data_IF_719760036931
#
_entry.id   IF_719760036931
#
_cell.length_a   1.000
_cell.length_b   1.000
_cell.length_c   1.000
_cell.angle_alpha   90.00
_cell.angle_beta   90.00
_cell.angle_gamma   90.00
#
_symmetry.space_group_name_H-M   'P 1'
#
loop_
_entity.id
_entity.type
_entity.pdbx_description
1 polymer ?
#
# COMPACT_ATOMS: atom_id res chain seq x y z
N UNK A 1 2.69 -2.49 -22.88
CA UNK A 1 3.19 -0.80 -22.73
C UNK A 1 3.32 0.05 -21.27
N UNK A 2 4.21 0.00 -20.44
CA UNK A 2 4.51 0.45 -19.20
C UNK A 2 4.75 1.80 -19.12
N UNK A 3 4.42 3.36 -18.60
CA UNK A 3 4.51 4.09 -18.58
C UNK A 3 5.13 4.39 -19.71
N UNK A 4 4.18 4.77 -20.76
CA UNK A 4 4.45 4.92 -22.22
C UNK A 4 4.70 6.54 -22.81
N UNK A 5 6.06 6.69 -23.63
CA UNK A 5 6.18 7.83 -24.04
C UNK A 5 5.57 8.58 -24.54
N UNK A 6 3.90 7.97 -24.84
CA UNK A 6 2.81 8.58 -25.79
C UNK A 6 1.80 7.23 -25.97
N UNK A 7 0.49 7.82 -26.38
CA UNK A 7 -0.35 7.10 -26.69
C UNK A 7 -0.73 6.70 -27.74
N UNK A 8 0.40 6.56 -28.85
CA UNK A 8 0.68 6.64 -30.41
C UNK A 8 1.23 4.83 -30.01
N UNK A 9 0.74 4.67 -31.74
CA UNK A 9 1.79 3.22 -31.71
C UNK A 9 3.04 2.78 -31.91
N UNK A 10 3.80 3.87 -31.80
CA UNK A 10 5.01 4.18 -31.84
C UNK A 10 5.48 4.17 -29.95
N UNK A 11 4.70 3.90 -29.49
CA UNK A 11 4.76 4.42 -27.75
C UNK A 11 6.16 3.14 -27.64
N UNK A 12 6.91 3.21 -26.60
CA UNK A 12 8.07 2.85 -25.44
C UNK A 12 7.83 3.08 -23.99
N UNK A 13 8.25 1.71 -23.79
CA UNK A 13 8.25 1.55 -22.18
C UNK A 13 9.14 2.41 -21.45
N UNK A 14 8.93 3.35 -20.24
CA UNK A 14 10.30 4.03 -19.99
C UNK A 14 10.20 3.17 -18.65
N UNK A 15 11.33 1.92 -18.80
CA UNK A 15 11.74 1.14 -17.38
C UNK A 15 12.38 2.21 -16.25
N UNK A 16 13.24 3.02 -16.54
CA UNK A 16 13.92 4.02 -15.13
C UNK A 16 13.01 5.11 -15.08
N UNK A 17 12.35 5.30 -15.69
CA UNK A 17 11.40 6.29 -15.05
C UNK A 17 10.16 5.28 -13.96
N UNK A 18 9.90 4.34 -14.41
CA UNK A 18 9.02 3.18 -13.69
C UNK A 18 9.93 2.92 -12.09
N UNK A 19 11.03 2.84 -12.23
CA UNK A 19 12.16 2.58 -10.88
C UNK A 19 12.55 3.98 -10.15
N UNK A 20 12.34 4.87 -10.69
CA UNK A 20 12.68 5.80 -10.37
C UNK A 20 11.54 6.77 -9.48
N UNK A 21 10.18 6.33 -9.74
CA UNK A 21 9.41 6.69 -8.97
C UNK A 21 8.90 5.57 -8.26
N UNK A 22 8.90 4.45 -8.47
CA UNK A 22 8.95 3.40 -7.63
C UNK A 22 9.91 3.78 -6.09
N UNK A 23 10.82 3.84 -6.46
CA UNK A 23 11.82 4.59 -5.50
C UNK A 23 11.64 5.76 -4.68
N UNK A 24 11.02 6.81 -5.52
CA UNK A 24 10.13 7.72 -4.36
C UNK A 24 9.15 7.50 -3.27
N UNK A 25 8.29 6.23 -3.93
CA UNK A 25 6.93 5.85 -3.29
C UNK A 25 7.61 4.92 -2.29
N UNK A 26 8.97 3.79 -2.16
CA UNK A 26 9.21 3.39 -1.27
C UNK A 26 8.79 3.75 0.55
N UNK A 27 8.94 4.68 0.95
CA UNK A 27 8.58 4.88 1.82
C UNK A 27 7.28 5.08 2.24
N UNK A 28 6.10 5.43 1.41
CA UNK A 28 4.79 5.09 1.43
C UNK A 28 4.34 4.22 1.36
N UNK A 29 4.84 3.46 0.25
CA UNK A 29 4.27 1.55 0.31
C UNK A 29 4.70 0.72 1.73
N UNK A 30 5.95 0.46 1.89
CA UNK A 30 6.73 0.60 3.13
C UNK A 30 5.37 0.61 4.49
N UNK A 31 5.39 2.45 4.49
CA UNK A 31 4.33 2.30 6.03
C UNK A 31 3.57 1.87 5.73
N UNK A 32 2.50 2.31 4.75
CA UNK A 32 1.26 1.47 4.37
C UNK A 32 0.99 -0.02 4.98
N UNK A 33 2.25 -1.02 4.32
CA UNK A 33 2.11 -2.12 4.12
C UNK A 33 2.42 -2.59 5.68
N UNK A 34 2.95 -1.52 6.44
CA UNK A 34 3.44 -1.67 7.86
C UNK A 34 2.58 -1.78 8.91
N UNK A 35 1.49 -0.50 8.28
CA UNK A 35 0.67 -0.14 9.45
C UNK A 35 -0.84 -0.99 8.86
N UNK A 36 -1.04 -1.70 7.64
CA UNK A 36 -2.02 -2.64 7.41
C UNK A 36 -2.05 -3.73 7.36
N UNK A 37 -0.80 -3.93 7.71
CA UNK A 37 -0.28 -5.87 8.43
C UNK A 37 -0.20 -5.97 10.33
N UNK A 38 -0.19 -4.76 11.19
CA UNK A 38 -0.02 -4.74 12.20
C UNK A 38 -0.95 -3.87 13.18
N UNK A 39 -1.46 -2.73 12.37
CA UNK A 39 -2.20 -1.92 13.12
C UNK A 39 -3.80 -2.65 13.26
N UNK A 40 -4.41 -2.32 14.70
CA UNK A 40 -5.63 -2.78 15.13
C UNK A 40 -6.61 -2.64 14.19
N UNK A 41 -6.81 -1.68 13.55
CA UNK A 41 -7.52 -1.64 12.41
C UNK A 41 -7.71 -2.85 11.18
N UNK A 42 -6.48 -3.24 10.84
CA UNK A 42 -7.14 -4.41 10.12
C UNK A 42 -7.19 -5.60 10.69
N UNK A 43 -7.59 -5.78 11.84
CA UNK A 43 -8.47 -7.13 12.27
C UNK A 43 -9.69 -6.41 11.20
N UNK A 44 -10.55 -5.63 10.95
CA UNK A 44 -11.64 -5.66 10.33
C UNK A 44 -11.47 -6.46 8.32
N UNK A 45 -11.58 -7.55 8.27
CA UNK A 45 -11.74 -7.67 6.79
C UNK A 45 -12.34 -6.86 5.78
N UNK A 46 -12.97 -5.59 6.53
CA UNK A 46 -13.67 -4.81 5.29
C UNK A 46 -12.78 -3.59 4.99
N UNK A 47 -12.20 -3.29 5.90
CA UNK A 47 -10.90 -2.54 6.33
C UNK A 47 -10.06 -2.73 5.29
N UNK A 48 -9.32 -4.04 5.71
CA UNK A 48 -7.86 -4.35 4.49
C UNK A 48 -8.38 -4.61 4.02
N UNK A 49 -9.48 -5.37 3.25
CA UNK A 49 -9.60 -6.19 1.61
C UNK A 49 -9.87 -5.11 1.05
N UNK A 50 -10.82 -3.62 0.93
CA UNK A 50 -10.89 -3.16 -0.20
C UNK A 50 -11.35 -1.31 0.16
N UNK A 51 -10.91 -0.23 -0.94
CA UNK A 51 -11.02 0.93 -0.74
C UNK A 51 -12.38 1.92 -0.49
N UNK A 52 -13.23 0.89 -0.80
CA UNK A 52 -14.50 1.37 -0.71
C UNK A 52 -15.07 2.21 0.99
N UNK A 53 -15.31 3.31 0.32
CA UNK A 53 -16.22 4.40 1.51
C UNK A 53 -17.92 3.93 1.75
N UNK A 54 -17.86 3.50 3.08
CA UNK A 54 -19.65 2.63 3.21
C UNK A 54 -19.89 3.78 4.48
N UNK A 55 -19.95 5.30 4.52
CA UNK A 55 -20.13 5.93 5.44
C UNK A 55 -19.68 5.46 7.11
N UNK A 56 -19.19 4.35 7.44
CA UNK A 56 -19.58 3.80 8.93
C UNK A 56 -17.76 2.55 9.36
N UNK A 57 -16.64 3.54 9.26
CA UNK A 57 -15.63 3.18 8.92
C UNK A 57 -15.52 3.93 10.40
N UNK A 58 -15.92 3.47 11.76
CA UNK A 58 -16.97 4.04 13.08
C UNK A 58 -15.32 4.18 13.68
N UNK A 59 -14.01 4.43 13.35
CA UNK A 59 -12.73 4.83 13.65
C UNK A 59 -11.94 5.68 12.80
N UNK A 60 -11.69 6.73 12.96
CA UNK A 60 -11.18 7.75 11.98
C UNK A 60 -9.94 7.55 11.33
N UNK A 61 -9.73 6.22 10.91
CA UNK A 61 -8.12 5.65 11.06
C UNK A 61 -8.66 4.49 10.23
N UNK A 62 -9.46 4.04 9.72
CA UNK A 62 -9.59 3.22 8.53
C UNK A 62 -9.29 3.29 6.95
N UNK A 63 -8.40 4.51 6.92
CA UNK A 63 -8.63 4.82 5.70
C UNK A 63 -7.45 3.96 4.22
N UNK A 64 -7.30 2.82 4.84
CA UNK A 64 -6.32 2.08 4.20
C UNK A 64 -7.00 0.92 4.13
N UNK A 65 -6.22 -0.06 3.54
CA UNK A 65 -6.58 -1.26 2.73
C UNK A 65 -5.34 -1.87 1.67
N UNK A 66 -5.71 -2.79 1.69
CA UNK A 66 -4.94 -3.64 0.27
C UNK A 66 -4.96 -3.28 -1.06
N UNK A 67 -6.05 -2.78 -1.43
CA UNK A 67 -6.88 -2.12 -2.76
C UNK A 67 -6.10 -1.04 -2.89
N UNK A 68 -5.85 0.20 -1.45
CA UNK A 68 -5.26 1.53 -2.49
C UNK A 68 -3.94 1.28 -2.59
N UNK A 69 -2.72 0.64 -1.68
CA UNK A 69 -1.63 -0.08 -2.30
C UNK A 69 -1.51 -0.71 -3.34
N UNK A 70 -2.76 -2.09 -3.43
CA UNK A 70 -2.64 -2.54 -5.13
C UNK A 70 -2.96 -1.34 -6.35
N UNK A 71 -3.13 -0.07 -5.64
CA UNK A 71 -3.54 0.50 -7.24
C UNK A 71 -2.44 1.44 -7.15
N UNK A 72 -2.16 1.93 -6.16
CA UNK A 72 -0.74 2.60 -6.38
C UNK A 72 -0.10 2.05 -7.44
N UNK A 73 0.48 1.05 -7.27
CA UNK A 73 1.45 -0.38 -8.15
C UNK A 73 0.82 0.13 -9.47
N UNK A 74 -0.23 -0.63 -9.61
CA UNK A 74 -0.77 -0.54 -11.07
C UNK A 74 -0.50 1.29 -11.83
N UNK A 75 -0.99 1.87 -11.07
CA UNK A 75 -0.93 3.26 -11.65
C UNK A 75 0.52 4.11 -12.04
N UNK A 76 1.49 3.42 -10.68
CA UNK A 76 3.11 4.15 -10.81
C UNK A 76 3.66 2.54 -11.77
N UNK A 77 3.21 1.92 -12.14
CA UNK A 77 3.83 1.18 -13.57
C UNK A 77 3.24 1.74 -14.69
N UNK A 78 1.92 1.75 -14.62
CA UNK A 78 1.04 1.57 -15.89
C UNK A 78 0.80 3.15 -16.79
N UNK A 79 0.89 4.08 -15.29
CA UNK A 79 0.20 5.60 -16.08
C UNK A 79 -1.12 5.36 -17.31
N UNK A 80 -0.96 6.16 -18.36
CA UNK A 80 -1.70 5.72 -19.23
C UNK A 80 -1.30 4.15 -20.12
N UNK A 81 -0.46 3.33 -19.89
CA UNK A 81 -0.28 2.21 -20.17
C UNK A 81 -1.29 0.92 -19.82
N UNK A 82 -0.84 0.31 -19.44
CA UNK A 82 -2.30 -1.51 -19.56
C UNK A 82 -2.17 -1.38 -18.34
N UNK A 83 -0.77 -1.51 -17.64
CA UNK A 83 -1.38 -1.88 -15.69
C UNK A 83 -1.84 -0.54 -14.97
N UNK A 84 -2.15 0.50 -15.81
CA UNK A 84 -3.03 1.81 -15.74
C UNK A 84 -4.29 1.75 -15.74
N UNK A 85 -4.99 0.68 -16.42
CA UNK A 85 -6.03 0.59 -16.93
C UNK A 85 -6.77 -0.51 -16.40
N UNK A 86 -7.77 -0.80 -15.89
CA UNK A 86 -8.62 -1.89 -15.30
C UNK A 86 -8.50 -2.63 -16.34
N UNK A 87 -9.36 -2.50 -17.66
CA UNK A 87 -9.15 -3.44 -19.00
C UNK A 87 -8.17 -4.09 -19.15
N UNK A 88 -7.11 -3.73 -19.08
CA UNK A 88 -6.01 -4.10 -20.00
C UNK A 88 -5.01 -4.43 -19.29
N UNK A 89 -4.78 -3.86 -18.24
CA UNK A 89 -3.81 -4.72 -17.33
C UNK A 89 -3.15 -5.55 -16.97
N UNK A 90 -4.08 -6.62 -16.80
CA UNK A 90 -4.36 -8.54 -16.83
C UNK A 90 -3.18 -8.70 -18.17
N UNK A 91 -3.07 -8.25 -19.10
CA UNK A 91 -1.99 -8.70 -20.63
C UNK A 91 -0.90 -7.97 -20.18
N UNK A 92 -0.31 -7.27 -19.21
CA UNK A 92 1.11 -7.12 -19.07
C UNK A 92 1.52 -8.29 -17.86
N UNK A 93 2.53 -9.01 -18.22
CA UNK A 93 2.97 -9.76 -17.17
C UNK A 93 3.47 -9.57 -16.00
N UNK A 94 3.59 -8.12 -15.57
CA UNK A 94 3.83 -7.98 -14.27
C UNK A 94 2.39 -8.03 -13.28
N UNK A 95 1.10 -7.63 -13.79
CA UNK A 95 0.19 -8.18 -13.14
C UNK A 95 0.62 -9.40 -12.56
N UNK A 96 0.85 -10.46 -12.68
CA UNK A 96 0.19 -11.92 -12.20
C UNK A 96 1.24 -11.28 -10.98
N UNK A 97 2.37 -11.13 -11.12
CA UNK A 97 3.72 -10.65 -10.35
C UNK A 97 3.20 -9.42 -8.77
N UNK A 98 2.58 -8.77 -9.09
CA UNK A 98 1.78 -8.17 -7.98
C UNK A 98 1.03 -8.67 -7.58
N UNK A 99 0.03 -9.09 -8.31
CA UNK A 99 -1.25 -10.15 -7.58
C UNK A 99 -0.82 -11.39 -7.00
N UNK A 100 0.27 -11.97 -7.33
CA UNK A 100 0.96 -12.71 -6.05
C UNK A 100 1.28 -12.19 -4.72
N UNK A 101 1.89 -10.55 -5.06
CA UNK A 101 2.50 -10.35 -3.68
C UNK A 101 1.36 -9.61 -3.34
N UNK A 102 0.03 -9.38 -3.94
CA UNK A 102 -1.08 -9.05 -3.36
C UNK A 102 -1.47 -10.21 -2.60
N UNK A 103 -1.89 -11.43 -3.02
CA UNK A 103 -2.38 -12.70 -2.25
C UNK A 103 -1.50 -12.80 -0.93
N UNK A 104 -0.02 -12.88 -1.36
CA UNK A 104 0.87 -12.86 -0.17
C UNK A 104 0.44 -12.31 0.97
N UNK A 105 0.22 -10.85 0.65
CA UNK A 105 0.18 -10.05 2.06
C UNK A 105 -1.24 -10.47 2.54
N UNK A 106 -2.39 -10.84 1.40
CA UNK A 106 -3.44 -10.90 2.27
C UNK A 106 -3.38 -12.65 3.10
N UNK A 107 -2.29 -13.68 2.52
CA UNK A 107 -2.57 -14.80 3.27
C UNK A 107 -1.89 -13.96 4.60
N UNK A 108 -0.95 -13.36 4.71
CA UNK A 108 0.03 -13.22 6.33
C UNK A 108 -1.13 -12.59 6.84
N UNK A 109 -1.86 -11.44 6.58
CA UNK A 109 -3.33 -11.30 7.48
C UNK A 109 -3.97 -12.12 7.81
N UNK A 110 -3.96 -12.89 6.89
CA UNK A 110 -5.37 -14.09 7.53
C UNK A 110 -4.40 -14.57 8.63
N UNK A 111 -2.79 -15.21 8.47
CA UNK A 111 -2.39 -16.00 9.43
C UNK A 111 -2.68 -15.08 10.78
N UNK A 112 -2.45 -13.55 10.77
CA UNK A 112 -2.11 -12.65 12.09
C UNK A 112 -3.96 -12.63 12.52
N UNK A 113 -4.81 -12.69 11.56
CA UNK A 113 -6.02 -12.59 12.09
C UNK A 113 -7.15 -14.01 12.01
N UNK A 114 -6.53 -15.08 12.44
CA UNK A 114 -7.60 -15.89 11.42
C UNK A 114 -9.06 -16.22 12.12
N UNK A 115 -9.79 -15.23 12.79
CA UNK A 115 -10.91 -15.23 12.68
C UNK A 115 -11.65 -13.99 12.26
N UNK A 116 -10.91 -13.43 11.17
CA UNK A 116 -11.15 -12.18 10.44
C UNK A 116 -11.81 -12.76 9.11
N UNK A 117 -12.65 -12.84 9.01
CA UNK A 117 -13.13 -12.33 7.26
C UNK A 117 -14.25 -12.03 6.54
N UNK A 118 -14.93 -12.57 5.82
CA UNK A 118 -15.82 -11.77 5.20
C UNK A 118 -17.39 -12.34 6.04
N UNK A 119 -16.91 -13.23 7.01
CA UNK A 119 -18.19 -13.97 8.08
C UNK A 119 -18.16 -13.25 9.29
N UNK A 120 -16.83 -12.51 10.09
CA UNK A 120 -16.89 -12.07 11.23
C UNK A 120 -17.94 -10.67 11.45
N UNK A 121 -18.63 -10.71 10.77
CA UNK A 121 -19.37 -9.06 10.43
C UNK A 121 -20.75 -9.33 11.67
N UNK A 122 -20.66 -8.99 12.66
CA UNK A 122 -21.62 -8.26 13.55
C UNK A 122 -23.12 -8.29 13.19
N UNK A 123 -23.95 -8.87 12.98
CA UNK A 123 -24.85 -9.28 13.63
C UNK A 123 -26.26 -8.13 11.99
N UNK A 124 -26.13 -7.35 11.52
CA UNK A 124 -26.90 -6.32 10.83
C UNK A 124 -27.21 -6.22 9.22
N UNK A 125 -26.72 -7.50 8.35
CA UNK A 125 -27.37 -7.65 7.38
C UNK A 125 -27.64 -9.29 6.63
N UNK A 126 -28.77 -9.37 6.12
CA UNK A 126 -29.26 -10.46 5.81
C UNK A 126 -28.53 -10.65 4.66
N UNK A 127 -27.34 -10.11 3.90
CA UNK A 127 -26.96 -10.54 2.52
C UNK A 127 -25.43 -11.10 2.81
N UNK A 128 -25.07 -11.58 3.75
CA UNK A 128 -23.43 -11.50 3.81
C UNK A 128 -23.27 -13.30 3.73
N UNK A 129 -23.94 -13.83 4.33
CA UNK A 129 -23.95 -15.16 4.13
C UNK A 129 -23.89 -16.00 2.13
N UNK A 130 -24.48 -15.15 1.77
CA UNK A 130 -24.40 -14.84 0.39
C UNK A 130 -23.33 -14.30 -0.31
N UNK A 131 -22.29 -13.36 0.21
CA UNK A 131 -20.97 -13.27 -0.61
C UNK A 131 -20.18 -14.47 0.08
N UNK A 132 -19.78 -15.66 0.98
CA UNK A 132 -19.04 -16.52 1.30
C UNK A 132 -19.61 -17.25 0.19
N UNK A 133 -20.43 -17.60 -0.41
CA UNK A 133 -21.11 -18.50 -0.84
C UNK A 133 -21.29 -18.30 -2.52
N UNK A 134 -21.25 -16.96 -2.60
CA UNK A 134 -20.95 -16.35 -4.12
C UNK A 134 -19.96 -17.07 -4.56
N UNK A 135 -20.47 -17.12 -6.22
CA UNK A 135 -19.53 -18.17 -7.01
C UNK A 135 -18.62 -17.14 -7.25
N UNK A 136 -17.32 -17.13 -7.57
CA UNK A 136 -16.35 -16.24 -7.96
C UNK A 136 -15.96 -16.46 -9.70
N UNK A 137 -16.96 -16.16 -10.43
CA UNK A 137 -17.34 -16.57 -11.67
C UNK A 137 -15.75 -15.65 -12.14
N UNK A 138 -15.23 -16.18 -13.42
CA UNK A 138 -15.48 -17.62 -14.15
C UNK A 138 -14.99 -18.68 -13.64
N UNK A 139 -14.15 -18.88 -12.58
CA UNK A 139 -13.44 -19.74 -12.03
C UNK A 139 -14.17 -20.90 -11.19
N UNK A 140 -14.02 -22.28 -12.43
CA UNK A 140 -14.53 -23.08 -11.59
C UNK A 140 -13.59 -23.88 -10.77
N UNK A 141 -14.45 -24.49 -9.71
CA UNK A 141 -13.81 -25.85 -9.10
C UNK A 141 -14.21 -27.40 -9.56
N UNK A 142 -15.40 -27.08 -10.23
CA UNK A 142 -15.67 -28.75 -10.91
C UNK A 142 -16.64 -27.86 -12.23
N UNK A 143 -17.24 -29.01 -12.68
CA UNK A 143 -18.32 -29.10 -13.75
C UNK A 143 -19.31 -28.10 -13.97
N UNK A 144 -19.88 -27.99 -12.28
CA UNK A 144 -21.23 -27.70 -11.36
C UNK A 144 -21.01 -26.33 -10.53
N UNK A 145 -19.97 -26.33 -10.07
CA UNK A 145 -19.37 -25.22 -9.41
C UNK A 145 -18.54 -24.18 -9.55
N UNK A 146 -18.36 -22.89 -9.20
CA UNK A 146 -17.39 -21.95 -8.80
C UNK A 146 -16.59 -22.28 -7.93
N UNK A 147 -15.54 -21.59 -7.35
CA UNK A 147 -14.96 -21.34 -6.96
C UNK A 147 -15.75 -20.21 -5.63
N UNK A 148 -15.61 -20.55 -4.54
CA UNK A 148 -16.37 -19.18 -3.80
C UNK A 148 -15.12 -18.58 -2.69
N UNK A 149 -15.56 -17.20 -2.13
CA UNK A 149 -14.31 -16.89 -0.65
C UNK A 149 -14.37 -18.27 0.18
N UNK A 150 -15.47 -18.75 0.76
CA UNK A 150 -15.39 -20.06 1.85
C UNK A 150 -14.42 -20.77 1.11
N UNK A 151 -14.62 -21.58 0.06
CA UNK A 151 -13.81 -22.71 -0.58
C UNK A 151 -12.57 -21.94 -1.06
N UNK A 152 -12.27 -20.88 -1.08
CA UNK A 152 -10.46 -20.26 -1.56
C UNK A 152 -9.58 -19.63 -0.46
N UNK A 153 -10.78 -19.95 0.57
CA UNK A 153 -10.24 -18.92 2.12
C UNK A 153 -8.57 -19.29 2.45
N UNK A 154 -8.20 -20.68 2.21
CA UNK A 154 -6.63 -21.58 2.37
C UNK A 154 -6.39 -21.45 1.03
N UNK A 155 -4.61 -20.96 0.84
CA UNK A 155 -3.96 -21.14 -0.43
C UNK A 155 -3.49 -22.44 -0.69
N UNK A 156 -3.95 -22.95 0.40
CA UNK A 156 -3.40 -24.99 0.76
C UNK A 156 -4.23 -25.82 -0.45
N UNK A 157 -5.84 -25.41 -0.53
CA UNK A 157 -6.31 -25.70 -1.63
C UNK A 157 -6.33 -25.71 -2.70
N UNK A 158 -5.02 -24.36 -3.32
CA UNK A 158 -4.67 -24.79 -4.66
C UNK A 158 -2.88 -25.33 -4.56
N UNK A 159 -2.79 -25.69 -3.32
CA UNK A 159 -1.46 -26.12 -3.18
C UNK A 159 -0.07 -25.47 -3.36
N UNK A 160 -0.57 -24.50 -2.66
CA UNK A 160 0.93 -23.48 -2.69
C UNK A 160 0.73 -22.94 -1.44
N UNK A 161 1.36 -22.25 -1.08
CA UNK A 161 2.10 -21.12 0.74
C UNK A 161 2.77 -20.23 0.14
N UNK A 162 3.12 -19.67 1.52
CA UNK A 162 4.17 -18.88 1.15
C UNK A 162 4.94 -19.05 1.97
N UNK A 163 6.98 -18.82 1.86
CA UNK A 163 7.87 -19.03 2.77
C UNK A 163 8.35 -18.11 3.99
N UNK A 164 6.96 -17.30 4.36
CA UNK A 164 6.68 -16.54 5.78
C UNK A 164 5.94 -17.53 6.57
N UNK A 165 5.03 -18.30 5.70
CA UNK A 165 3.86 -19.26 6.70
C UNK A 165 4.58 -20.42 7.22
N UNK A 166 5.43 -20.65 6.10
CA UNK A 166 5.79 -21.97 6.14
C UNK A 166 7.02 -22.35 6.76
N UNK A 167 7.85 -21.29 6.88
CA UNK A 167 8.78 -21.51 7.65
C UNK A 167 8.92 -21.49 9.36
N UNK A 168 7.43 -21.36 9.82
CA UNK A 168 6.92 -21.10 11.16
C UNK A 168 5.73 -22.02 11.51
N UNK A 169 5.56 -23.25 10.35
CA UNK A 169 4.38 -23.55 10.39
C UNK A 169 3.97 -24.41 11.60
N UNK A 170 5.46 -25.18 11.81
CA UNK A 170 5.65 -26.52 12.80
C UNK A 170 5.06 -25.69 14.48
N UNK A 171 5.01 -23.98 14.62
CA UNK A 171 5.16 -23.29 15.87
C UNK A 171 3.35 -23.36 16.27
N UNK A 172 3.24 -23.21 17.45
CA UNK A 172 1.94 -22.95 18.10
C UNK A 172 1.46 -21.85 17.97
N UNK A 173 0.09 -21.43 17.82
CA UNK A 173 -0.63 -20.55 16.91
C UNK A 173 0.03 -19.13 17.63
N UNK A 174 0.02 -18.84 18.62
CA UNK A 174 0.53 -17.51 19.41
C UNK A 174 1.97 -17.37 18.95
N UNK A 175 3.36 -18.62 18.67
CA UNK A 175 4.37 -18.23 18.67
C UNK A 175 4.60 -18.17 17.20
N UNK A 176 4.09 -18.63 16.39
CA UNK A 176 4.09 -18.12 14.61
C UNK A 176 3.79 -16.59 14.68
N UNK A 177 2.87 -16.42 15.45
CA UNK A 177 1.95 -14.87 15.43
C UNK A 177 3.03 -13.97 15.67
N UNK A 178 3.56 -14.46 16.79
CA UNK A 178 4.58 -13.35 17.37
C UNK A 178 5.66 -13.13 16.41
N UNK A 179 6.30 -14.05 16.07
CA UNK A 179 7.08 -14.56 15.02
C UNK A 179 6.99 -13.99 13.37
N UNK A 180 5.93 -13.77 13.32
CA UNK A 180 5.24 -13.22 12.02
C UNK A 180 5.20 -11.86 12.14
N UNK A 181 5.15 -11.41 13.50
CA UNK A 181 5.08 -9.60 13.67
C UNK A 181 6.60 -9.30 14.04
N UNK A 182 7.41 -9.71 14.43
CA UNK A 182 9.39 -9.88 14.37
C UNK A 182 9.55 -9.78 12.69
N UNK A 183 9.08 -10.55 11.88
CA UNK A 183 9.75 -10.65 10.46
C UNK A 183 8.93 -9.40 9.69
N UNK A 184 7.47 -8.77 10.19
CA UNK A 184 6.84 -7.79 9.34
C UNK A 184 7.45 -6.78 10.09
N UNK A 185 7.96 -6.24 11.50
CA UNK A 185 8.72 -5.38 11.98
C UNK A 185 10.17 -5.28 11.13
N UNK A 186 10.58 -6.02 10.69
CA UNK A 186 11.82 -6.35 10.11
C UNK A 186 12.11 -6.05 9.00
N UNK A 187 10.83 -6.06 7.90
CA UNK A 187 10.83 -5.81 6.82
C UNK A 187 10.08 -4.77 6.58
N UNK A 188 9.11 -4.09 6.91
CA UNK A 188 8.36 -3.31 7.21
C UNK A 188 8.89 -1.65 7.87
N UNK A 189 8.85 -1.97 8.97
CA UNK A 189 8.76 -0.97 9.76
C UNK A 189 9.45 0.02 9.59
N UNK A 190 9.37 1.14 10.11
CA UNK A 190 9.78 2.77 10.10
C UNK A 190 11.47 2.72 10.12
N UNK A 191 11.81 3.46 9.23
CA UNK A 191 13.67 3.81 9.38
C UNK A 191 13.71 5.10 10.82
N UNK A 192 12.54 5.03 11.49
CA UNK A 192 12.77 6.01 12.33
C UNK A 192 12.74 5.21 13.98
N UNK A 193 12.60 4.36 13.58
CA UNK A 193 12.73 3.22 14.76
C UNK A 193 14.32 2.68 14.14
N UNK A 194 15.11 2.47 15.17
CA UNK A 194 16.82 1.65 15.03
C UNK A 194 16.41 0.23 14.20
N UNK A 195 16.59 -0.02 12.98
CA UNK A 195 16.15 -1.26 12.97
C UNK A 195 17.97 -2.19 14.00
N UNK A 196 16.98 -3.55 14.04
CA UNK A 196 17.10 -4.41 15.06
C UNK A 196 17.62 -5.69 14.59
N UNK A 197 18.70 -5.83 13.95
CA UNK A 197 19.16 -7.23 13.72
C UNK A 197 18.80 -7.71 12.37
N UNK A 198 19.43 -9.00 11.92
CA UNK A 198 19.43 -9.47 10.22
C UNK A 198 18.13 -10.26 10.25
N UNK A 199 17.12 -9.90 10.25
CA UNK A 199 15.99 -10.75 9.60
C UNK A 199 16.24 -11.63 8.38
N UNK A 200 15.35 -12.27 7.59
CA UNK A 200 14.99 -13.37 6.70
C UNK A 200 15.48 -12.43 5.60
N UNK A 201 15.50 -11.22 5.14
CA UNK A 201 16.25 -10.55 3.97
C UNK A 201 17.01 -9.76 3.72
N UNK A 202 18.37 -10.13 5.16
CA UNK A 202 19.86 -9.48 4.71
C UNK A 202 20.57 -10.04 4.04
N UNK A 203 20.50 -11.82 3.28
CA UNK A 203 21.07 -11.92 2.15
C UNK A 203 19.90 -11.66 0.92
N UNK A 204 18.53 -11.32 0.95
CA UNK A 204 17.57 -10.52 -0.19
C UNK A 204 18.30 -9.19 -0.49
N UNK A 205 18.91 -8.61 0.37
CA UNK A 205 19.51 -7.19 0.08
C UNK A 205 20.85 -7.21 -0.53
N UNK A 206 21.33 -8.26 -0.27
CA UNK A 206 22.66 -8.23 -1.14
C UNK A 206 22.71 -9.31 -2.02
N UNK A 207 21.35 -10.07 -2.46
CA UNK A 207 21.52 -10.98 -3.52
C UNK A 207 20.12 -10.19 -4.99
N UNK A 208 19.28 -9.06 -4.51
CA UNK A 208 19.66 -8.80 -5.75
C UNK A 208 20.84 -7.86 -6.47
N UNK A 209 21.12 -8.27 -7.83
CA UNK A 209 21.81 -7.60 -8.00
C UNK A 209 21.23 -5.98 -9.04
N UNK A 210 22.00 -4.84 -8.40
CA UNK A 210 21.34 -3.88 -8.84
C UNK A 210 21.42 -4.60 -10.71
N UNK A 211 19.82 -4.28 -11.28
CA UNK A 211 20.12 -4.18 -12.75
C UNK A 211 21.33 -3.56 -13.43
N UNK A 212 21.81 -4.61 -13.83
CA UNK A 212 22.59 -4.05 -14.97
C UNK A 212 22.02 -3.33 -15.99
N UNK A 213 22.43 -2.34 -16.67
CA UNK A 213 21.49 -1.53 -17.79
C UNK A 213 21.81 -2.15 -19.29
N UNK A 214 22.56 -3.86 -18.81
CA UNK A 214 22.29 -4.60 -20.11
C UNK A 214 21.42 -5.70 -20.09
N UNK A 215 20.52 -5.32 -20.48
CA UNK A 215 19.88 -6.65 -20.46
C UNK A 215 19.57 -7.19 -21.53
N UNK A 216 19.83 -8.56 -22.11
CA UNK A 216 19.89 -9.19 -23.67
C UNK A 216 18.32 -9.09 -23.75
N UNK A 217 18.22 -8.65 -25.17
CA UNK A 217 16.89 -8.55 -26.47
C UNK A 217 16.33 -9.47 -26.61
N UNK A 218 16.76 -11.21 -26.12
CA UNK A 218 15.69 -11.89 -26.80
C UNK A 218 15.85 -13.36 -25.85
N UNK A 219 14.63 -13.56 -25.94
CA UNK A 219 13.97 -14.67 -24.97
C UNK A 219 14.37 -15.92 -25.66
N UNK A 220 15.51 -16.67 -25.72
CA UNK A 220 15.54 -18.29 -26.13
C UNK A 220 14.56 -19.25 -25.26
N UNK A 221 13.41 -20.00 -26.16
CA UNK A 221 12.91 -21.27 -25.37
C UNK A 221 13.70 -22.08 -25.34
N UNK A 222 14.49 -22.30 -24.48
CA UNK A 222 15.27 -23.81 -24.16
C UNK A 222 14.48 -24.53 -23.16
N UNK A 223 14.08 -25.66 -23.67
CA UNK A 223 13.92 -27.10 -22.81
C UNK A 223 14.57 -27.18 -21.39
N UNK A 224 14.58 -26.88 -20.24
CA UNK A 224 15.30 -27.56 -18.92
C UNK A 224 14.66 -28.80 -18.55
N UNK A 225 15.61 -30.02 -19.06
CA UNK A 225 15.68 -31.11 -18.12
C UNK A 225 16.55 -30.90 -16.77
N UNK A 226 15.60 -31.54 -15.68
CA UNK A 226 16.01 -31.07 -14.21
C UNK A 226 17.06 -32.24 -14.08
N UNK A 227 18.40 -32.14 -13.68
CA UNK A 227 19.34 -33.00 -13.01
C UNK A 227 19.86 -32.10 -12.07
N UNK A 228 19.70 -32.21 -10.61
CA UNK A 228 19.78 -31.97 -9.38
C UNK A 228 21.36 -31.64 -9.16
N UNK A 229 22.24 -30.95 -8.23
CA UNK A 229 23.24 -31.17 -8.06
C UNK A 229 23.25 -31.13 -6.34
N UNK A 230 23.93 -32.18 -6.31
CA UNK A 230 23.77 -32.51 -4.39
C UNK A 230 25.26 -31.48 -4.00
N UNK A 231 24.50 -30.47 -2.64
CA UNK A 231 25.14 -29.52 -1.77
C UNK A 231 25.75 -30.42 -0.91
N UNK A 232 27.19 -30.43 -0.59
CA UNK A 232 27.60 -30.42 0.57
C UNK A 232 27.91 -29.65 1.28
N UNK A 233 26.89 -29.62 2.75
CA UNK A 233 26.82 -28.70 4.53
C UNK A 233 27.47 -28.32 4.46
N UNK A 234 28.69 -27.16 4.25
CA UNK A 234 29.90 -26.70 5.44
C UNK A 234 29.28 -25.94 7.01
N UNK A 235 29.82 -26.34 7.87
CA UNK A 235 28.92 -25.86 9.04
C UNK A 235 29.54 -24.54 9.07
N UNK A 236 28.41 -23.87 10.16
CA UNK A 236 28.60 -22.42 10.27
C UNK A 236 29.75 -21.69 11.03
N UNK A 237 30.23 -20.99 10.02
CA UNK A 237 31.70 -20.08 10.58
C UNK A 237 30.64 -19.23 11.94
N UNK A 238 31.81 -18.85 13.14
CA UNK A 238 31.32 -17.97 14.53
C UNK A 238 31.09 -16.90 14.41
N UNK A 239 30.48 -16.29 14.40
CA UNK A 239 29.98 -14.47 14.67
C UNK A 239 30.84 -13.89 15.42
N UNK A 240 31.33 -12.64 14.84
CA UNK A 240 32.22 -12.08 15.49
C UNK A 240 30.82 -11.00 16.30
N UNK A 241 31.18 -10.69 17.70
CA UNK A 241 30.45 -9.96 18.40
C UNK A 241 30.17 -8.70 17.20
N UNK A 242 28.61 -7.70 17.63
CA UNK A 242 28.71 -6.56 17.39
C UNK A 242 28.81 -5.80 18.12
N UNK A 243 29.96 -4.82 17.66
CA UNK A 243 30.12 -3.63 17.78
C UNK A 243 29.22 -2.92 18.01
N UNK A 244 29.10 -1.81 19.52
CA UNK A 244 28.16 -1.75 19.96
C UNK A 244 28.03 0.24 19.02
N UNK A 245 26.24 0.38 19.05
CA UNK A 245 25.58 0.88 18.37
C UNK A 245 25.49 2.04 19.57
N UNK A 246 25.92 3.37 18.78
CA UNK A 246 26.18 4.04 20.18
C UNK A 246 24.74 4.50 20.12
N UNK A 247 24.16 4.62 21.50
CA UNK A 247 22.36 4.68 22.25
C UNK A 247 22.13 6.13 21.43
N UNK A 248 21.21 6.34 20.55
CA UNK A 248 20.06 6.91 20.25
C UNK A 248 19.32 7.32 21.46
N UNK A 249 18.61 8.54 21.82
CA UNK A 249 17.50 8.79 22.95
C UNK A 249 16.41 7.45 22.36
N UNK A 250 16.14 6.89 23.69
CA UNK A 250 14.93 5.70 23.59
C UNK A 250 14.04 6.75 23.40
N UNK A 251 13.61 6.63 22.08
CA UNK A 251 12.19 7.32 21.51
C UNK A 251 11.00 6.48 21.92
N UNK A 252 10.53 6.65 22.77
CA UNK A 252 9.56 5.72 23.40
C UNK A 252 7.86 5.72 22.87
N UNK A 253 8.03 7.36 22.53
CA UNK A 253 6.88 7.05 21.72
C UNK A 253 7.06 8.17 20.50
N UNK A 254 5.88 8.45 19.95
CA UNK A 254 5.78 9.80 18.35
C UNK A 254 4.27 9.77 18.04
N UNK A 255 4.11 10.54 17.29
CA UNK A 255 2.62 11.14 16.45
C UNK A 255 2.93 10.43 14.90
N UNK A 256 2.25 9.68 14.39
CA UNK A 256 2.02 9.81 13.29
C UNK A 256 0.89 10.14 12.39
N UNK A 257 1.95 11.12 11.51
CA UNK A 257 1.04 12.06 10.92
C UNK A 257 0.93 11.53 9.43
N UNK A 258 -0.67 11.75 8.98
CA UNK A 258 -1.64 10.80 8.11
C UNK A 258 -2.11 11.90 7.25
N UNK A 259 -1.93 12.22 5.62
CA UNK A 259 -2.71 12.48 5.13
C UNK A 259 -3.86 11.65 4.60
N UNK A 260 -5.08 11.73 4.89
CA UNK A 260 -6.28 10.78 4.41
C UNK A 260 -6.72 11.58 3.39
N UNK A 261 -7.02 10.85 2.81
CA UNK A 261 -7.85 10.72 1.04
C UNK A 261 -9.11 10.12 0.99
N UNK A 262 -10.85 10.99 1.06
CA UNK A 262 -11.50 10.61 0.50
C UNK A 262 -12.05 11.18 -1.12
N UNK A 263 -12.22 10.44 -2.08
CA UNK A 263 -12.72 10.57 -3.26
C UNK A 263 -13.47 10.00 -3.77
N UNK A 264 -14.49 10.34 -4.91
CA UNK A 264 -15.18 9.40 -6.15
C UNK A 264 -14.22 8.83 -6.74
N UNK A 265 -14.43 7.24 -6.93
CA UNK A 265 -13.77 6.85 -7.69
C UNK A 265 -13.08 6.73 -9.24
N UNK A 266 -14.82 7.62 -9.83
CA UNK A 266 -14.80 7.28 -10.82
C UNK A 266 -14.76 9.01 -11.67
N UNK A 267 -14.42 10.20 -10.46
CA UNK A 267 -14.64 11.69 -10.90
C UNK A 267 -13.70 11.82 -12.00
N UNK A 268 -12.42 11.53 -12.16
CA UNK A 268 -11.81 11.71 -13.80
C UNK A 268 -11.97 10.27 -14.85
N UNK A 269 -12.71 10.22 -14.66
CA UNK A 269 -13.51 8.86 -16.14
C UNK A 269 -12.17 8.12 -16.23
N UNK A 270 -11.14 8.08 -15.74
CA UNK A 270 -10.14 7.15 -15.92
C UNK A 270 -9.16 7.29 -14.79
N UNK A 271 -8.36 6.16 -14.23
CA UNK A 271 -6.94 6.40 -13.10
C UNK A 271 -6.67 8.08 -13.38
N UNK A 272 -5.89 7.82 -11.89
CA UNK A 272 -5.59 9.28 -11.86
C UNK A 272 -5.06 9.69 -10.42
N UNK A 273 -4.07 10.43 -9.90
CA UNK A 273 -3.00 10.32 -8.69
C UNK A 273 -3.47 11.75 -8.09
N UNK A 274 -2.91 11.87 -6.91
CA UNK A 274 -3.05 12.75 -6.14
C UNK A 274 -1.29 12.64 -5.38
N UNK A 275 -0.37 14.11 -5.93
CA UNK A 275 0.95 13.92 -5.38
C UNK A 275 0.64 14.92 -4.10
N UNK A 276 1.28 14.56 -3.09
CA UNK A 276 1.10 15.35 -1.38
C UNK A 276 2.94 15.88 -2.17
N UNK A 277 3.33 17.30 -1.54
CA UNK A 277 4.15 17.37 -1.52
C UNK A 277 4.30 18.30 -0.37
N UNK A 278 5.71 18.62 0.29
CA UNK A 278 6.00 19.49 1.69
C UNK A 278 6.88 20.58 0.89
N UNK A 279 6.72 21.88 1.08
CA UNK A 279 7.48 22.72 0.71
C UNK A 279 7.18 23.37 -0.96
N UNK A 280 7.99 24.27 -1.62
CA UNK A 280 7.76 24.42 -3.13
C UNK A 280 8.38 23.04 -3.91
N UNK A 281 7.48 22.56 -4.80
CA UNK A 281 7.34 22.15 -5.92
C UNK A 281 7.26 22.26 -7.41
N UNK A 282 8.01 21.62 -8.30
CA UNK A 282 8.26 22.20 -9.59
C UNK A 282 6.75 22.23 -10.25
N UNK A 283 6.84 23.27 -10.82
CA UNK A 283 5.18 23.94 -11.59
C UNK A 283 4.74 23.28 -13.36
N UNK A 284 5.92 21.93 -13.31
CA UNK A 284 6.25 20.68 -14.23
C UNK A 284 5.11 19.53 -14.35
N UNK A 285 4.37 19.05 -14.71
CA UNK A 285 3.35 18.10 -13.82
C UNK A 285 4.03 17.02 -14.61
N UNK A 286 5.09 16.81 -15.43
CA UNK A 286 5.29 15.79 -16.06
C UNK A 286 6.50 15.09 -15.15
N UNK A 287 6.84 16.42 -14.16
CA UNK A 287 8.01 16.21 -13.22
C UNK A 287 7.32 15.89 -11.78
N UNK A 288 6.06 15.70 -11.58
CA UNK A 288 5.54 16.04 -10.31
C UNK A 288 6.08 14.40 -9.68
N UNK A 289 6.05 13.17 -9.87
CA UNK A 289 6.55 11.62 -9.52
C UNK A 289 8.26 11.40 -9.11
N UNK A 290 8.50 12.70 -9.71
CA UNK A 290 10.07 12.75 -9.37
C UNK A 290 10.86 13.84 -8.53
N UNK A 291 9.95 14.61 -8.42
CA UNK A 291 10.24 15.78 -7.11
C UNK A 291 10.72 15.70 -6.21
N UNK A 292 11.87 16.53 -5.82
CA UNK A 292 12.57 16.23 -4.71
C UNK A 292 11.73 16.45 -3.31
N UNK A 293 10.51 17.08 -3.14
CA UNK A 293 9.69 17.63 -2.41
C UNK A 293 8.33 16.46 -2.36
N UNK A 294 8.11 16.01 -3.11
CA UNK A 294 7.49 14.47 -3.12
C UNK A 294 7.43 14.18 -1.86
N UNK A 295 6.28 13.84 -1.16
CA UNK A 295 6.25 12.95 0.09
C UNK A 295 5.16 11.79 -0.31
N UNK A 296 4.51 11.12 -1.41
CA UNK A 296 3.87 10.80 -1.72
C UNK A 296 2.86 10.69 -2.57
N UNK A 297 2.54 9.73 -3.18
CA UNK A 297 1.10 9.62 -4.32
C UNK A 297 0.08 8.30 -3.68
N UNK A 298 -1.34 9.15 -3.89
CA UNK A 298 -2.10 8.44 -3.75
C UNK A 298 -3.04 8.26 -5.38
N UNK A 299 -3.01 6.95 -5.65
CA UNK A 299 -3.56 6.85 -6.96
C UNK A 299 -5.08 6.30 -6.74
N UNK A 300 -5.95 6.57 -7.85
CA UNK A 300 -7.26 5.48 -7.73
C UNK A 300 -6.94 5.06 -9.30
N UNK A 301 -7.21 3.73 -9.22
CA UNK A 301 -7.03 2.61 -10.19
C UNK A 301 -8.55 2.23 -10.62
N UNK A 302 -8.46 2.42 -11.95
CA UNK A 302 -10.42 2.36 -12.34
C UNK A 302 -9.64 2.34 -13.86
N UNK A 303 -11.08 1.83 -14.88
CA UNK A 303 -10.98 1.82 -16.26
C UNK A 303 -11.18 3.31 -16.93
N UNK A 304 -10.62 3.15 -18.40
CA UNK A 304 -11.47 4.57 -18.81
C UNK A 304 -13.07 3.90 -19.45
N UNK A 305 -13.87 4.82 -18.40
CA UNK A 305 -15.16 4.94 -18.80
C UNK A 305 -16.12 5.24 -20.38
N UNK A 306 -15.50 5.73 -20.92
CA UNK A 306 -15.53 6.23 -22.22
C UNK A 306 -15.63 4.59 -22.91
N UNK A 307 -14.73 3.77 -22.93
CA UNK A 307 -14.28 2.79 -23.85
C UNK A 307 -14.22 1.55 -22.94
N UNK A 308 -14.90 0.96 -21.79
CA UNK A 308 -15.14 -0.06 -20.82
C UNK A 308 -16.20 -0.94 -21.25
N UNK A 309 -16.07 -2.01 -21.02
CA UNK A 309 -16.64 -2.86 -21.32
C UNK A 309 -17.54 -3.12 -19.28
N UNK A 310 -16.50 -2.66 -18.70
CA UNK A 310 -16.84 -2.79 -17.24
C UNK A 310 -18.70 -2.16 -16.90
N UNK A 311 -19.56 -3.30 -16.80
CA UNK A 311 -20.40 -2.83 -16.50
C UNK A 311 -20.62 -2.55 -14.77
N UNK A 312 -20.10 -2.88 -14.10
CA UNK A 312 -19.68 -2.69 -12.47
C UNK A 312 -19.23 -0.72 -12.42
N UNK A 313 -17.98 -0.92 -13.09
CA UNK A 313 -17.57 0.23 -12.83
C UNK A 313 -18.60 1.41 -13.60
N UNK A 314 -19.23 1.06 -14.38
CA UNK A 314 -20.33 2.14 -14.85
C UNK A 314 -21.64 2.39 -13.89
N UNK A 315 -21.69 1.60 -13.17
CA UNK A 315 -22.56 1.71 -12.54
C UNK A 315 -22.53 2.33 -11.26
N UNK A 316 -20.95 1.69 -10.29
CA UNK A 316 -20.25 2.25 -9.78
C UNK A 316 -19.90 4.12 -9.85
N UNK A 317 -19.93 4.32 -11.08
CA UNK A 317 -19.91 5.86 -11.44
C UNK A 317 -21.38 6.54 -11.63
N UNK A 318 -22.69 6.16 -11.92
CA UNK A 318 -23.18 6.57 -11.86
C UNK A 318 -23.97 6.62 -10.21
N UNK A 319 -23.91 6.18 -9.18
CA UNK A 319 -23.87 5.98 -7.60
C UNK A 319 -22.76 6.84 -7.34
N UNK A 320 -21.90 7.20 -8.16
CA UNK A 320 -20.81 8.07 -6.83
C UNK A 320 -19.95 7.49 -5.79
N UNK A 321 -19.90 6.29 -6.50
CA UNK A 321 -18.69 5.31 -5.43
C UNK A 321 -17.44 5.70 -5.09
N UNK A 322 -17.43 6.04 -3.72
CA UNK A 322 -16.42 6.87 -2.82
C UNK A 322 -15.45 5.90 -2.42
N UNK A 323 -13.93 6.30 -2.44
CA UNK A 323 -13.02 5.46 -2.18
C UNK A 323 -12.03 6.14 -1.07
N UNK A 324 -11.13 5.52 -0.29
CA UNK A 324 -10.36 6.30 0.77
C UNK A 324 -9.00 5.52 0.70
N UNK A 325 -7.84 6.41 0.77
CA UNK A 325 -6.54 6.10 1.17
C UNK A 325 -5.88 6.85 2.05
N UNK A 326 -4.46 6.15 2.14
CA UNK A 326 -3.90 7.58 2.95
C UNK A 326 -2.06 7.25 2.44
N UNK A 327 -1.66 8.45 2.83
CA UNK A 327 -0.60 8.75 2.34
C UNK A 327 -0.47 9.51 4.10
N UNK A 328 1.61 8.51 4.65
CA UNK A 328 2.20 8.61 5.97
C UNK A 328 2.95 9.91 5.55
N UNK A 329 3.15 10.63 6.73
CA UNK A 329 3.91 12.10 6.40
C UNK A 329 5.30 12.17 7.29
N UNK A 330 5.04 11.20 8.17
CA UNK A 330 5.75 10.84 9.37
C UNK A 330 7.01 10.55 8.71
N UNK A 331 7.54 9.81 8.00
CA UNK A 331 9.13 9.55 7.73
C UNK A 331 9.77 10.84 7.01
N UNK A 332 8.69 11.40 6.34
CA UNK A 332 9.01 12.74 5.16
C UNK A 332 9.62 13.60 5.93
N UNK A 333 8.60 13.75 7.12
CA UNK A 333 8.66 15.09 8.40
C UNK A 333 10.14 14.53 8.90
N UNK A 334 9.59 13.63 9.51
CA UNK A 334 11.71 13.59 9.95
C UNK A 334 12.75 13.19 9.66
N UNK A 335 12.81 12.71 8.23
CA UNK A 335 13.70 13.08 7.45
C UNK A 335 14.51 14.86 6.80
N UNK A 336 13.10 15.80 6.97
CA UNK A 336 13.17 17.03 6.31
C UNK A 336 13.44 17.97 7.31
N UNK A 337 13.12 17.73 8.67
CA UNK A 337 13.40 18.93 9.38
C UNK A 337 14.31 18.26 10.37
N UNK A 338 14.76 17.11 10.84
CA UNK A 338 15.93 16.22 11.36
C UNK A 338 14.91 16.12 12.52
N UNK A 339 15.52 14.56 12.86
CA UNK A 339 14.61 13.77 14.40
C UNK A 339 14.87 14.33 15.10
N UNK A 340 16.03 15.07 15.67
CA UNK A 340 15.87 15.54 16.92
C UNK A 340 15.46 17.14 17.34
N UNK A 341 15.02 17.77 15.82
CA UNK A 341 14.23 19.37 15.85
C UNK A 341 12.77 19.09 16.25
N UNK A 342 11.67 18.02 16.43
CA UNK A 342 10.93 18.23 16.16
C UNK A 342 10.05 17.73 17.63
N UNK A 343 10.89 17.48 18.58
CA UNK A 343 10.14 16.72 19.67
C UNK A 343 9.21 15.50 19.53
N UNK A 344 9.19 14.33 19.10
CA UNK A 344 8.20 13.11 18.40
C UNK A 344 7.25 13.89 17.35
N UNK A 345 7.36 15.01 16.56
CA UNK A 345 6.29 15.63 16.19
C UNK A 345 4.73 16.17 16.97
N UNK A 346 5.43 16.56 17.35
CA UNK A 346 4.33 17.31 18.12
C UNK A 346 3.70 18.00 17.46
N UNK A 347 2.22 18.28 17.70
CA UNK A 347 0.85 18.82 16.92
C UNK A 347 1.39 20.40 17.16
N UNK A 348 1.90 21.21 17.90
CA UNK A 348 1.93 22.70 18.10
C UNK A 348 2.92 23.15 17.33
N UNK A 349 3.83 22.34 16.79
CA UNK A 349 5.15 22.62 15.73
C UNK A 349 4.47 22.06 14.47
N UNK A 350 3.65 20.77 14.01
CA UNK A 350 3.82 20.40 13.29
C UNK A 350 2.04 21.20 12.63
N UNK A 351 1.19 21.25 12.99
CA UNK A 351 -0.42 22.39 12.78
C UNK A 351 0.34 23.09 11.83
N UNK A 352 1.21 24.47 12.41
CA UNK A 352 1.62 25.63 11.56
C UNK A 352 2.00 25.10 10.43
N UNK A 353 3.61 24.25 10.75
CA UNK A 353 4.04 23.47 9.20
C UNK A 353 3.20 22.98 8.33
N UNK A 354 2.34 22.37 8.54
CA UNK A 354 1.64 21.70 7.46
C UNK A 354 0.22 22.48 7.05
N UNK A 355 -0.03 23.11 7.66
CA UNK A 355 -0.61 24.33 6.67
C UNK A 355 -0.12 25.04 6.22
N UNK A 356 1.03 25.58 6.25
CA UNK A 356 1.75 26.45 5.17
C UNK A 356 2.86 25.68 4.34
N UNK A 357 2.69 24.01 4.31
CA UNK A 357 3.96 23.27 3.40
C UNK A 357 3.54 22.38 2.76
N UNK A 358 2.20 21.70 3.24
CA UNK A 358 1.39 20.77 3.06
C UNK A 358 0.85 21.20 1.37
N UNK A 359 1.20 20.50 0.21
CA UNK A 359 0.43 21.09 -0.97
C UNK A 359 -0.11 19.36 -1.44
N UNK A 360 -0.81 19.80 -2.15
CA UNK A 360 -1.25 18.85 -3.47
C UNK A 360 -1.63 19.19 -4.92
N UNK A 361 -1.19 18.23 -5.83
CA UNK A 361 -1.94 18.51 -6.84
C UNK A 361 -2.37 16.77 -7.73
N UNK A 362 -3.79 16.99 -8.62
CA UNK A 362 -4.50 16.10 -9.30
C UNK A 362 -3.63 15.84 -10.54
N UNK A 363 -3.68 14.54 -11.30
CA UNK A 363 -3.20 14.47 -12.51
C UNK A 363 -3.75 12.92 -13.09
N UNK A 364 -4.49 12.84 -13.91
CA UNK A 364 -4.83 11.49 -14.41
C UNK A 364 -3.27 10.74 -15.17
N UNK A 365 -4.20 9.61 -15.22
CA UNK A 365 -2.70 8.95 -15.94
C UNK A 365 -2.60 9.02 -17.59
N UNK A 366 -3.22 9.62 -17.57
CA UNK A 366 -2.81 10.11 -19.00
C UNK A 366 -1.76 11.83 -19.28
N UNK A 367 -1.10 12.27 -17.81
CA UNK A 367 -0.79 13.37 -17.63
C UNK A 367 -1.43 14.48 -17.46
N UNK A 368 -2.72 14.74 -18.07
CA UNK A 368 -3.53 16.28 -18.01
C UNK A 368 -4.08 15.97 -16.50
N UNK A 369 -3.23 17.65 -15.84
CA UNK A 369 -3.61 18.47 -14.82
C UNK A 369 -4.93 18.33 -14.32
N UNK A 370 -5.58 18.10 -13.63
CA UNK A 370 -7.36 18.47 -12.93
C UNK A 370 -7.45 19.61 -11.81
N UNK A 371 -7.37 20.66 -11.73
CA UNK A 371 -7.98 21.32 -10.84
C UNK A 371 -8.36 21.02 -9.86
N UNK A 372 -7.96 21.43 -8.31
CA UNK A 372 -8.49 21.25 -7.11
C UNK A 372 -9.56 21.21 -7.26
N UNK A 373 -10.25 22.48 -7.87
CA UNK A 373 -11.67 22.73 -7.75
C UNK A 373 -12.53 22.34 -9.04
N UNK A 374 -12.13 21.05 -9.73
CA UNK A 374 -12.71 20.69 -10.68
C UNK A 374 -13.41 19.39 -10.01
N UNK A 375 -12.36 19.17 -8.94
CA UNK A 375 -13.26 17.98 -8.22
C UNK A 375 -13.25 17.93 -6.59
N UNK A 376 -14.66 18.52 -6.61
CA UNK A 376 -14.97 18.61 -5.78
C UNK A 376 -15.48 17.50 -4.53
N UNK A 377 -15.72 15.90 -4.99
CA UNK A 377 -15.93 15.24 -4.15
C UNK A 377 -14.27 14.98 -3.36
N UNK A 378 -13.30 15.54 -4.04
CA UNK A 378 -11.97 15.13 -3.08
C UNK A 378 -11.97 16.09 -1.83
N UNK A 379 -11.91 14.69 -0.65
CA UNK A 379 -11.65 15.43 0.76
C UNK A 379 -10.21 14.82 1.19
N UNK A 380 -9.08 15.75 1.30
CA UNK A 380 -7.83 15.40 2.09
C UNK A 380 -8.44 15.75 3.51
N UNK A 381 -7.75 14.97 4.41
CA UNK A 381 -8.15 15.55 6.07
C UNK A 381 -6.64 15.18 6.23
N UNK A 382 -6.13 15.46 7.31
CA UNK A 382 -4.31 15.47 8.22
C UNK A 382 -5.31 14.84 9.54
N UNK A 383 -4.60 13.82 9.77
CA UNK A 383 -4.92 13.57 11.29
C UNK A 383 -3.73 13.23 11.90
N UNK A 384 -3.57 12.67 13.28
CA UNK A 384 -1.92 12.52 14.29
C UNK A 384 -2.74 11.22 14.74
N UNK A 385 -1.96 10.19 15.00
CA UNK A 385 -1.87 9.20 15.84
C UNK A 385 -0.92 9.30 17.04
N UNK A 386 -1.20 9.29 18.28
CA UNK A 386 0.11 8.75 19.41
C UNK A 386 0.09 7.73 19.28
N UNK A 387 1.81 7.44 19.27
CA UNK A 387 2.17 5.62 19.00
C UNK A 387 3.62 5.61 20.12
N UNK A 388 2.80 4.74 21.04
CA UNK A 388 3.57 4.09 22.18
C UNK A 388 4.91 2.82 21.64
N UNK A 389 5.74 2.75 21.54
CA UNK A 389 6.75 2.49 20.94
C UNK A 389 7.16 0.67 22.19
N UNK A 390 7.05 0.02 22.00
CA UNK A 390 6.99 -1.59 22.68
C UNK A 390 8.33 -1.20 23.61
N UNK A 391 8.84 -2.00 24.55
CA UNK A 391 10.27 -2.15 25.31
C UNK A 391 10.77 -3.49 24.35
N UNK A 392 9.94 -4.21 24.20
CA UNK A 392 9.91 -5.29 23.66
C UNK A 392 9.91 -5.78 21.65
N UNK A 393 10.74 -5.61 20.83
CA UNK A 393 10.53 -6.23 19.60
C UNK A 393 9.72 -7.29 19.39
N UNK A 394 9.73 -8.00 19.95
CA UNK A 394 8.18 -8.94 20.08
C UNK A 394 7.25 -8.33 20.10
N UNK A 395 6.34 -7.54 20.93
CA UNK A 395 5.47 -6.57 20.91
C UNK A 395 4.92 -5.56 20.27
N UNK A 396 3.64 -5.17 19.90
CA UNK A 396 3.17 -4.51 19.08
C UNK A 396 3.54 -2.99 19.25
N UNK A 397 3.78 -1.78 18.48
CA UNK A 397 3.49 -0.72 18.83
C UNK A 397 2.34 -0.58 19.20
N UNK A 398 1.32 0.21 20.11
CA UNK A 398 0.51 0.64 20.45
C UNK A 398 0.01 2.05 19.77
N UNK A 399 -1.44 2.63 19.16
CA UNK A 399 -1.41 3.38 18.29
C UNK A 399 -3.02 4.01 19.06
N UNK A 400 -2.71 5.04 19.51
CA UNK A 400 -3.81 5.82 20.49
C UNK A 400 -5.10 6.22 19.24
N UNK A 401 -5.82 7.15 19.86
CA UNK A 401 -6.73 7.50 19.12
C UNK A 401 -6.56 8.11 18.27
N UNK A 402 -6.66 8.86 16.81
CA UNK A 402 -6.90 9.52 15.39
C UNK A 402 -7.64 11.21 15.94
N UNK A 403 -6.86 11.97 16.18
CA UNK A 403 -7.19 13.08 16.26
C UNK A 403 -7.07 14.00 14.77
N UNK A 404 -8.16 14.33 14.46
CA UNK A 404 -8.29 15.28 13.12
C UNK A 404 -7.89 16.76 13.51
N UNK A 405 -6.99 17.03 12.49
CA UNK A 405 -6.53 18.55 12.38
C UNK A 405 -7.34 19.58 11.16
N UNK A 406 -8.45 20.07 11.13
CA UNK A 406 -9.49 20.65 10.21
C UNK A 406 -8.79 21.81 9.72
N UNK A 407 -7.91 22.90 10.63
CA UNK A 407 -7.51 24.02 10.35
C UNK A 407 -6.36 23.64 9.10
N UNK A 408 -5.74 22.68 9.01
CA UNK A 408 -4.51 22.59 8.36
C UNK A 408 -5.21 22.30 6.75
N UNK A 409 -6.38 22.21 6.43
CA UNK A 409 -7.24 21.55 5.02
C UNK A 409 -8.28 22.62 4.69
N UNK A 410 -9.13 22.88 5.88
CA UNK A 410 -10.04 23.85 5.86
C UNK A 410 -10.12 25.33 4.84
N UNK A 411 -10.80 25.36 4.04
CA UNK A 411 -10.90 26.38 3.04
C UNK A 411 -9.99 26.61 1.91
N UNK A 412 -9.18 25.39 1.37
CA UNK A 412 -8.26 24.40 0.43
C UNK A 412 -9.14 24.07 0.14
N UNK A 413 -9.38 24.05 -1.68
CA UNK A 413 -9.63 23.25 -2.98
C UNK A 413 -9.20 21.91 -2.24
N UNK A 414 -10.09 21.18 -2.31
CA UNK A 414 -9.89 19.12 -2.09
C UNK A 414 -9.59 19.18 -0.85
N UNK A 415 -9.71 20.09 0.58
CA UNK A 415 -9.63 19.79 1.82
C UNK A 415 -10.95 19.51 2.90
N UNK A 416 -11.00 18.91 3.72
CA UNK A 416 -11.95 18.56 4.60
C UNK A 416 -12.36 19.54 5.40
N UNK A 417 -13.34 20.46 5.18
CA UNK A 417 -13.25 21.47 6.72
C UNK A 417 -13.90 20.71 7.72
N UNK A 418 -14.57 21.67 8.72
CA UNK A 418 -14.74 20.75 9.95
C UNK A 418 -15.94 19.39 10.13
N UNK A 419 -16.77 20.16 9.12
CA UNK A 419 -18.46 19.35 9.25
C UNK A 419 -18.65 18.62 8.23
N UNK A 420 -17.36 18.20 7.55
CA UNK A 420 -16.84 16.66 6.35
C UNK A 420 -16.45 16.06 7.37
N UNK A 421 -16.11 15.90 8.87
CA UNK A 421 -15.60 14.79 9.87
C UNK A 421 -16.98 14.26 10.33
N UNK A 422 -18.08 14.54 10.63
CA UNK A 422 -19.35 13.85 11.10
C UNK A 422 -20.49 13.34 10.07
N UNK A 423 -20.02 12.81 8.90
CA UNK A 423 -20.88 12.09 8.10
C UNK A 423 -20.75 10.64 7.57
#
# INVERSE_FOLDING_TARGET
MRYPTTEGPDATSQGDLIDANLNRQTSRIRSNTYRLLLSAQAEDYRVFSNNRWSGRRTSRDGFQSVEDIHDGIHVEIGQSGHMGNGDFAAFDPMFMIHHANVDRLFAIWQALHPQSYIDNMSRMQQNEAALLSTGLTPFRQSKDAFWTAASARDTRSFNYTYPELEKWASLPPQAKSDRLRTDIMALYGNSVIPRLGEGLFSNARASVPLVSSSAPTTFGIAKMTMEAPQRTMRAPAEVPAAAAASALPEITHYNDWLANILVEKHSAKTSFSIYFFLGDFTNEPAKWSLDPNLVGTYSVFTTNLEMTGCERCRTGAGEGTMVTGTVPLTEALGNRLGKEKLGALEPAEMIPYLTKELHWRIQTAGGRVIERADMPSLKVSITHVPVSLPEKVTDLPTWGESVVHPEITTGRPGGAGADDDDD
#
